data_IF_715334528677
#
_entry.id   IF_715334528677
#
_cell.length_a   1.000
_cell.length_b   1.000
_cell.length_c   1.000
_cell.angle_alpha   90.00
_cell.angle_beta   90.00
_cell.angle_gamma   90.00
#
_symmetry.space_group_name_H-M   'P 1'
#
loop_
_entity.id
_entity.type
_entity.pdbx_description
1 polymer ?
#
# COMPACT_ATOMS: atom_id res chain seq x y z
N UNK A 1 -8.84 -10.14 -10.44
CA UNK A 1 -8.22 -9.67 -11.77
C UNK A 1 -6.75 -9.37 -11.88
N UNK A 2 -5.68 -10.51 -13.21
CA UNK A 2 -4.42 -10.01 -12.70
C UNK A 2 -4.21 -8.99 -13.52
N UNK A 3 -3.81 -7.38 -13.21
CA UNK A 3 -3.32 -6.40 -13.57
C UNK A 3 -2.09 -6.30 -13.12
N UNK A 4 -1.24 -5.67 -14.28
CA UNK A 4 0.05 -5.13 -14.05
C UNK A 4 0.02 -4.22 -12.53
N UNK A 5 -0.85 -3.77 -12.65
CA UNK A 5 -1.08 -2.83 -11.04
C UNK A 5 -0.88 -4.18 -10.08
N UNK A 6 -1.67 -4.98 -10.14
CA UNK A 6 -2.00 -6.38 -9.14
C UNK A 6 -0.45 -6.72 -8.78
N UNK A 7 0.69 -6.94 -10.09
CA UNK A 7 1.92 -7.40 -9.54
C UNK A 7 2.80 -6.45 -8.87
N UNK A 8 2.36 -5.06 -9.75
CA UNK A 8 3.46 -4.26 -8.72
C UNK A 8 2.82 -4.40 -7.11
N UNK A 9 1.75 -4.45 -7.01
CA UNK A 9 1.12 -4.03 -5.81
C UNK A 9 1.29 -5.44 -4.33
N UNK A 10 1.66 -6.42 -5.30
CA UNK A 10 1.67 -7.43 -4.76
C UNK A 10 3.32 -7.61 -4.27
N UNK A 11 4.06 -6.92 -4.81
CA UNK A 11 6.31 -6.99 -5.16
C UNK A 11 5.78 -6.31 -3.31
N UNK A 12 5.16 -5.64 -2.85
CA UNK A 12 5.45 -4.43 -1.98
C UNK A 12 4.10 -4.50 -1.03
N UNK A 13 3.17 -5.72 -0.89
CA UNK A 13 1.94 -5.93 -0.35
C UNK A 13 2.32 -5.83 1.48
N UNK A 14 4.06 -6.40 1.76
CA UNK A 14 4.10 -7.01 3.25
C UNK A 14 4.61 -5.51 3.72
N UNK A 15 5.35 -4.58 2.61
CA UNK A 15 5.90 -3.53 3.12
C UNK A 15 4.62 -2.24 3.63
N UNK A 16 3.92 -2.55 2.66
CA UNK A 16 3.22 -1.67 2.39
C UNK A 16 2.01 -1.77 3.60
N UNK A 17 1.58 -3.23 4.24
CA UNK A 17 1.02 -3.67 4.87
C UNK A 17 1.21 -3.20 6.81
N UNK A 18 2.29 -3.53 6.59
CA UNK A 18 3.31 -3.39 8.01
C UNK A 18 3.19 -1.95 7.99
N UNK A 19 3.53 -0.86 7.02
CA UNK A 19 3.51 0.50 7.35
C UNK A 19 2.32 1.30 7.49
N UNK A 20 1.24 0.46 7.09
CA UNK A 20 -0.24 1.39 7.44
C UNK A 20 -0.44 0.64 8.54
N UNK A 21 -0.28 -0.77 9.22
CA UNK A 21 -0.51 -0.84 10.41
C UNK A 21 0.26 0.42 11.63
N UNK A 22 1.80 0.19 11.12
CA UNK A 22 2.24 0.96 12.39
C UNK A 22 1.82 2.73 12.41
N UNK A 23 1.60 2.85 11.06
CA UNK A 23 0.61 4.13 11.13
C UNK A 23 -0.87 4.44 11.94
N UNK A 24 -1.44 3.64 11.84
CA UNK A 24 -3.07 3.12 12.33
C UNK A 24 -2.57 3.13 13.99
N UNK A 25 -1.72 2.66 14.10
CA UNK A 25 -1.33 2.08 15.71
C UNK A 25 -1.02 3.52 16.79
N UNK A 26 -0.31 4.07 15.58
CA UNK A 26 0.20 5.92 15.82
C UNK A 26 -1.20 6.77 15.85
N UNK A 27 -2.03 6.69 15.16
CA UNK A 27 -2.75 7.21 15.34
C UNK A 27 -4.40 7.17 16.40
N UNK A 28 -3.98 5.77 16.44
CA UNK A 28 -4.86 5.08 17.76
C UNK A 28 -4.39 5.54 19.21
N UNK A 29 -3.11 5.94 18.96
CA UNK A 29 -2.32 5.95 19.93
C UNK A 29 -2.56 7.85 20.64
N UNK A 30 -2.67 8.58 19.58
CA UNK A 30 -2.59 9.80 19.65
C UNK A 30 -3.92 10.14 19.57
N UNK A 31 -4.88 9.40 19.15
CA UNK A 31 -6.08 9.84 18.88
C UNK A 31 -7.59 9.06 19.12
N UNK A 32 -6.94 8.00 20.18
CA UNK A 32 -7.87 7.17 20.25
C UNK A 32 -8.07 6.32 19.37
N UNK A 33 -9.58 5.73 20.01
CA UNK A 33 -10.49 4.99 19.14
C UNK A 33 -10.84 5.72 17.36
N UNK A 34 -11.63 4.84 16.46
CA UNK A 34 -11.29 5.35 14.93
C UNK A 34 -12.85 5.44 15.03
N UNK A 35 -13.95 5.01 16.01
CA UNK A 35 -15.47 5.71 15.76
C UNK A 35 -15.54 7.34 16.74
N UNK A 36 -14.17 7.50 17.10
CA UNK A 36 -14.08 8.99 17.46
C UNK A 36 -13.61 9.70 16.75
N UNK A 37 -13.31 9.53 15.53
CA UNK A 37 -12.41 10.03 14.63
C UNK A 37 -13.31 10.70 13.30
N UNK A 38 -12.73 11.98 13.12
CA UNK A 38 -13.58 13.25 12.27
C UNK A 38 -12.14 13.36 11.65
N UNK A 39 -12.34 13.46 10.17
CA UNK A 39 -11.75 13.49 9.07
C UNK A 39 -12.25 14.47 8.00
N UNK A 40 -11.01 15.42 7.50
CA UNK A 40 -11.19 16.11 6.67
C UNK A 40 -10.65 16.34 5.57
N UNK A 41 -10.35 16.36 4.46
CA UNK A 41 -9.38 16.22 3.53
C UNK A 41 -10.07 17.46 2.40
N UNK A 42 -8.98 17.98 2.25
CA UNK A 42 -8.42 19.37 1.36
C UNK A 42 -7.67 19.21 0.30
N UNK A 43 -8.43 18.80 -0.84
CA UNK A 43 -7.32 19.10 -1.97
C UNK A 43 -6.64 20.11 -2.39
N UNK A 44 -7.58 21.05 -1.92
CA UNK A 44 -6.83 22.79 -2.88
C UNK A 44 -5.79 23.28 -1.91
N UNK A 45 -5.78 22.82 -0.41
CA UNK A 45 -4.83 23.09 0.26
C UNK A 45 -3.71 22.08 0.65
N UNK A 46 -4.01 20.68 0.04
CA UNK A 46 -3.16 19.95 -0.08
C UNK A 46 -3.14 19.02 1.55
N UNK A 47 -4.06 19.38 2.58
CA UNK A 47 -4.13 19.34 3.56
C UNK A 47 -5.02 17.90 4.26
N UNK A 48 -4.93 17.17 4.66
CA UNK A 48 -5.19 16.46 6.04
C UNK A 48 -5.33 16.81 7.22
N UNK A 49 -6.67 16.59 7.74
CA UNK A 49 -6.55 16.52 9.18
C UNK A 49 -7.63 15.69 9.65
N UNK A 50 -7.14 14.80 10.65
CA UNK A 50 -7.45 13.94 11.02
C UNK A 50 -7.18 14.41 12.75
N UNK A 51 -8.94 14.46 13.47
CA UNK A 51 -9.14 15.00 14.80
C UNK A 51 -10.18 14.11 15.71
N UNK A 52 -9.69 14.22 16.99
CA UNK A 52 -10.26 13.08 18.05
C UNK A 52 -10.98 14.37 19.30
N UNK A 53 -11.63 13.52 20.24
CA UNK A 53 -11.19 14.24 21.64
C UNK A 53 -10.21 14.53 22.46
N UNK A 54 -9.13 13.60 21.83
CA UNK A 54 -8.14 13.31 22.60
C UNK A 54 -7.07 13.89 21.78
N UNK A 55 -7.20 14.60 20.74
CA UNK A 55 -5.67 14.88 20.01
C UNK A 55 -6.05 15.41 18.09
N UNK A 56 -4.95 15.62 17.62
CA UNK A 56 -5.52 15.64 16.25
C UNK A 56 -3.87 15.37 15.47
N UNK A 57 -4.40 14.68 14.02
CA UNK A 57 -2.70 14.51 13.07
C UNK A 57 -3.55 15.07 12.18
N UNK A 58 -2.26 15.65 11.29
CA UNK A 58 -2.05 16.22 10.17
C UNK A 58 -1.10 15.93 9.02
N UNK A 59 -1.25 16.16 7.79
CA UNK A 59 -0.60 15.32 6.81
C UNK A 59 -0.69 16.32 5.75
N UNK A 60 0.03 16.79 4.77
CA UNK A 60 0.10 17.06 2.95
C UNK A 60 -0.59 15.64 2.49
N UNK A 61 -1.32 16.12 1.76
CA UNK A 61 -2.06 14.89 0.98
C UNK A 61 -1.58 15.16 -0.50
N UNK A 62 -1.28 13.96 -1.26
CA UNK A 62 -1.34 14.40 -2.65
C UNK A 62 -2.55 12.96 -2.86
N UNK A 63 -3.30 13.43 -4.02
CA UNK A 63 -4.23 12.03 -4.45
C UNK A 63 -3.96 11.26 -5.51
N UNK A 64 -3.44 10.42 -5.53
CA UNK A 64 -3.12 9.67 -6.38
C UNK A 64 -3.83 9.10 -7.71
N UNK A 65 -5.08 8.29 -7.08
CA UNK A 65 -6.14 7.53 -8.05
C UNK A 65 -7.50 7.64 -6.75
N UNK A 66 -8.79 7.26 -7.63
CA UNK A 66 -9.78 7.33 -7.31
C UNK A 66 -10.47 5.77 -7.73
N UNK A 67 -10.87 5.28 -6.83
CA UNK A 67 -11.01 3.56 -7.48
C UNK A 67 -13.25 3.60 -7.21
N UNK A 68 -14.06 3.14 -7.77
CA UNK A 68 -14.75 3.56 -7.73
C UNK A 68 -16.37 2.20 -8.50
N UNK A 69 -17.05 1.57 -7.49
CA UNK A 69 -18.06 0.35 -7.99
C UNK A 69 -18.94 -0.11 -9.49
N UNK A 70 -19.10 1.86 -9.37
CA UNK A 70 -20.23 1.77 -10.97
C UNK A 70 -19.35 3.01 -11.44
N UNK A 71 -19.41 3.42 -12.83
CA UNK A 71 -18.56 2.18 -12.86
C UNK A 71 -17.28 1.55 -12.69
N UNK A 72 -17.42 0.04 -12.79
CA UNK A 72 -15.95 -0.10 -11.76
C UNK A 72 -14.71 -0.49 -12.69
N UNK A 73 -14.21 1.15 -12.11
CA UNK A 73 -13.09 1.72 -12.60
C UNK A 73 -11.92 2.22 -11.39
N UNK A 74 -10.99 2.25 -12.30
CA UNK A 74 -10.11 3.16 -11.38
C UNK A 74 -10.07 4.26 -11.83
N UNK A 75 -9.64 5.44 -11.39
CA UNK A 75 -9.21 6.64 -12.09
C UNK A 75 -8.08 7.27 -11.80
N UNK A 76 -7.15 7.54 -12.33
CA UNK A 76 -5.74 7.94 -12.09
C UNK A 76 -6.37 9.49 -11.44
N UNK A 77 -5.25 9.82 -10.86
CA UNK A 77 -5.56 11.59 -10.52
C UNK A 77 -5.24 12.74 -11.25
N UNK A 78 -4.15 11.85 -12.95
CA UNK A 78 -3.69 12.95 -13.41
C UNK A 78 -4.68 12.99 -14.86
N UNK A 79 -6.14 12.16 -14.40
CA UNK A 79 -7.19 11.95 -15.54
C UNK A 79 -7.55 13.54 -15.59
N UNK A 80 -8.33 13.99 -16.79
CA UNK A 80 -8.79 15.57 -17.00
C UNK A 80 -9.99 15.74 -15.81
N UNK A 81 -10.25 14.90 -14.77
CA UNK A 81 -11.67 14.75 -13.87
C UNK A 81 -10.98 15.47 -12.74
N UNK A 82 -10.12 14.86 -12.23
CA UNK A 82 -9.05 14.97 -11.12
C UNK A 82 -8.23 16.30 -11.50
N UNK A 83 -7.57 16.34 -12.64
CA UNK A 83 -6.52 17.28 -12.69
C UNK A 83 -6.56 19.16 -12.51
N UNK A 84 -8.14 19.06 -12.06
CA UNK A 84 -8.63 20.42 -11.38
C UNK A 84 -7.87 20.68 -10.07
N UNK A 85 -7.09 19.71 -9.30
CA UNK A 85 -6.41 20.04 -8.21
C UNK A 85 -4.77 19.64 -8.39
N UNK A 86 -4.04 20.45 -9.19
CA UNK A 86 -2.66 20.33 -9.60
C UNK A 86 -1.63 19.60 -9.09
N UNK A 87 -1.23 20.79 -8.14
CA UNK A 87 -0.87 20.34 -7.16
C UNK A 87 -0.97 19.29 -6.08
N UNK A 88 -2.19 18.92 -6.07
CA UNK A 88 -2.63 17.55 -5.19
C UNK A 88 -2.20 16.33 -5.93
N UNK A 89 -2.10 16.35 -7.38
CA UNK A 89 -2.85 15.08 -8.23
C UNK A 89 -1.17 15.14 -8.72
N UNK A 90 -0.07 16.04 -8.64
CA UNK A 90 1.29 16.30 -9.01
C UNK A 90 1.92 14.64 -9.02
N UNK A 91 1.97 13.95 -7.81
CA UNK A 91 2.44 12.57 -7.74
C UNK A 91 1.70 11.84 -8.56
N UNK A 92 0.49 11.87 -9.33
CA UNK A 92 0.19 11.04 -10.34
C UNK A 92 0.67 10.97 -11.42
N UNK A 93 0.98 12.38 -11.89
CA UNK A 93 1.70 12.36 -12.93
C UNK A 93 3.04 11.98 -13.36
N UNK A 94 3.85 11.66 -11.59
CA UNK A 94 5.07 10.81 -12.22
C UNK A 94 4.69 9.60 -12.35
N UNK A 95 2.97 9.08 -12.13
CA UNK A 95 2.50 7.44 -12.28
C UNK A 95 2.77 7.41 -13.63
N UNK A 96 2.27 8.43 -14.36
CA UNK A 96 2.12 8.13 -15.92
C UNK A 96 3.44 8.32 -15.98
N UNK A 97 4.31 9.05 -16.10
CA UNK A 97 5.58 9.04 -16.46
C UNK A 97 6.47 7.63 -16.35
N UNK A 98 5.98 6.94 -15.21
CA UNK A 98 7.01 5.98 -14.80
C UNK A 98 6.28 4.81 -16.15
N UNK A 99 4.88 4.76 -16.12
CA UNK A 99 4.40 4.00 -16.83
C UNK A 99 4.58 3.95 -18.71
N UNK A 100 5.23 5.41 -19.20
CA UNK A 100 5.47 5.94 -20.09
C UNK A 100 7.04 4.77 -20.45
N UNK A 101 7.76 5.54 -19.38
CA UNK A 101 9.24 4.75 -19.34
C UNK A 101 9.29 3.43 -19.30
N UNK A 102 8.37 2.21 -18.71
CA UNK A 102 8.44 1.01 -18.55
C UNK A 102 7.10 0.40 -19.64
N UNK A 103 6.66 1.02 -20.50
CA UNK A 103 5.74 0.74 -21.33
C UNK A 103 4.44 -0.23 -20.24
N UNK A 104 3.74 0.59 -19.37
CA UNK A 104 3.04 0.03 -18.52
C UNK A 104 1.94 0.74 -19.09
N UNK A 105 0.74 0.00 -19.53
CA UNK A 105 -0.29 0.78 -20.02
C UNK A 105 -1.60 1.12 -19.10
N UNK A 106 -1.56 0.10 -18.21
CA UNK A 106 -2.48 1.20 -17.34
C UNK A 106 -2.14 1.71 -16.44
N UNK A 107 -0.75 2.19 -15.78
CA UNK A 107 0.04 3.49 -15.74
C UNK A 107 -0.48 4.61 -15.94
N UNK A 108 -0.60 4.16 -18.23
CA UNK A 108 -0.74 5.36 -18.71
C UNK A 108 -2.25 5.93 -19.46
N UNK A 109 -2.87 4.69 -18.28
CA UNK A 109 -4.36 4.91 -19.29
C UNK A 109 -5.54 5.87 -18.04
N UNK A 110 -5.89 7.00 -18.28
CA UNK A 110 -6.34 7.92 -17.44
C UNK A 110 -7.84 7.01 -16.29
N UNK A 111 -7.78 6.03 -17.19
CA UNK A 111 -9.38 5.26 -16.17
C UNK A 111 -8.68 3.90 -16.97
N UNK A 112 -8.56 2.94 -15.68
CA UNK A 112 -8.21 1.73 -15.88
C UNK A 112 -9.59 0.91 -15.58
N UNK A 113 -10.77 -0.06 -16.19
CA UNK A 113 -11.53 -0.72 -16.11
C UNK A 113 -11.02 -2.06 -15.37
N UNK A 114 -12.00 -2.46 -14.07
CA UNK A 114 -11.54 -3.99 -13.75
C UNK A 114 -12.94 -4.48 -13.48
N UNK A 115 -13.04 -6.12 -12.65
CA UNK A 115 -13.57 -6.61 -12.54
C UNK A 115 -14.50 -6.47 -11.09
N UNK A 116 -15.67 -6.27 -11.43
CA UNK A 116 -16.23 -6.60 -9.78
C UNK A 116 -16.89 -8.32 -9.76
N UNK A 117 -16.09 -9.06 -8.86
CA UNK A 117 -16.42 -10.63 -8.48
C UNK A 117 -18.12 -10.08 -8.24
N UNK A 118 -19.19 -11.34 -8.47
CA UNK A 118 -20.45 -11.38 -8.40
C UNK A 118 -21.27 -11.49 -6.66
N UNK A 119 -20.41 -12.49 -6.62
CA UNK A 119 -20.07 -12.79 -4.99
C UNK A 119 -19.62 -12.30 -3.94
N UNK A 120 -18.78 -11.90 -4.36
CA UNK A 120 -17.92 -10.63 -3.03
C UNK A 120 -18.46 -9.32 -2.87
N UNK A 121 -18.35 -8.76 -1.99
CA UNK A 121 -19.18 -7.34 -1.44
C UNK A 121 -18.13 -6.15 -2.26
N UNK A 122 -18.86 -5.62 -2.88
CA UNK A 122 -18.10 -4.53 -3.55
C UNK A 122 -17.67 -3.34 -3.10
N UNK A 123 -17.48 -3.15 -1.75
CA UNK A 123 -16.96 -2.13 -0.92
C UNK A 123 -15.65 -2.73 -0.62
N UNK A 124 -15.42 -4.16 -0.23
CA UNK A 124 -14.23 -4.73 0.15
C UNK A 124 -13.35 -4.63 -0.93
N UNK A 125 -13.87 -5.35 -2.39
CA UNK A 125 -13.17 -5.45 -3.75
C UNK A 125 -12.73 -3.70 -3.87
N UNK A 126 -13.26 -2.45 -3.53
CA UNK A 126 -12.73 -1.23 -4.06
C UNK A 126 -11.40 -1.33 -2.95
N UNK A 127 -11.73 -1.71 -1.87
CA UNK A 127 -10.63 -1.67 -1.06
C UNK A 127 -9.28 -1.87 -1.16
N UNK A 128 -9.68 -3.67 -1.59
CA UNK A 128 -8.70 -4.61 -1.95
C UNK A 128 -7.82 -3.61 -3.30
N UNK A 129 -8.49 -3.53 -4.65
CA UNK A 129 -8.28 -2.35 -5.56
C UNK A 129 -7.16 -1.00 -5.32
N UNK A 130 -7.63 -0.71 -3.91
CA UNK A 130 -7.28 1.21 -3.42
C UNK A 130 -5.62 0.01 -3.06
N UNK A 131 -5.52 -0.91 -2.16
CA UNK A 131 -4.59 -1.46 -1.62
C UNK A 131 -3.55 -2.25 -2.82
N UNK A 132 -3.84 -2.55 -3.56
CA UNK A 132 -2.90 -2.67 -4.86
C UNK A 132 -2.49 -1.76 -5.19
N UNK A 133 -3.27 -0.46 -5.58
CA UNK A 133 -2.73 0.47 -5.95
C UNK A 133 -1.67 1.16 -5.06
N UNK A 134 -2.25 1.54 -3.96
CA UNK A 134 -1.23 1.82 -2.70
C UNK A 134 0.05 1.47 -2.85
N UNK A 135 0.02 -0.25 -2.32
CA UNK A 135 1.23 -0.59 -2.93
C UNK A 135 2.47 -0.79 -3.81
N UNK A 136 1.09 -0.54 -4.67
CA UNK A 136 2.40 -0.17 -6.26
C UNK A 136 3.24 0.92 -6.62
N UNK A 137 2.58 1.97 -5.82
CA UNK A 137 3.19 3.39 -5.43
C UNK A 137 4.52 3.19 -4.96
N UNK A 138 4.72 2.11 -3.76
CA UNK A 138 6.39 2.43 -3.60
C UNK A 138 6.93 1.65 -4.62
N UNK A 139 6.80 0.94 -5.22
CA UNK A 139 7.78 0.87 -6.57
C UNK A 139 8.55 1.96 -7.35
N UNK A 140 7.10 3.44 -7.34
CA UNK A 140 7.53 4.56 -8.22
C UNK A 140 8.38 5.48 -7.09
N UNK A 141 7.94 5.21 -5.63
CA UNK A 141 8.06 6.51 -4.55
C UNK A 141 8.76 6.18 -3.65
N UNK A 142 9.08 4.89 -3.49
CA UNK A 142 10.19 4.43 -2.68
C UNK A 142 9.34 4.42 -0.75
N UNK A 143 10.02 4.54 -0.10
CA UNK A 143 9.62 4.82 1.16
C UNK A 143 9.10 6.35 1.27
N UNK A 144 9.06 6.77 0.88
CA UNK A 144 8.82 8.56 1.32
C UNK A 144 7.61 9.23 1.34
N UNK A 145 6.59 8.34 1.27
CA UNK A 145 5.26 8.68 1.38
C UNK A 145 4.67 7.32 2.59
N UNK A 146 3.43 7.49 3.08
CA UNK A 146 2.82 6.78 3.58
C UNK A 146 1.06 6.71 2.88
N UNK A 147 0.85 5.73 2.32
CA UNK A 147 -0.42 5.49 1.22
C UNK A 147 -1.76 5.13 2.27
N UNK A 148 -3.01 6.09 2.22
CA UNK A 148 -3.57 5.78 3.11
C UNK A 148 -5.00 6.11 2.05
N UNK A 149 -6.01 5.10 2.72
CA UNK A 149 -7.23 4.65 1.82
C UNK A 149 -7.81 5.44 2.76
N UNK A 150 -9.08 5.97 1.69
CA UNK A 150 -10.52 6.57 2.62
C UNK A 150 -11.71 6.58 1.50
N UNK A 151 -12.71 6.28 1.90
CA UNK A 151 -13.85 6.09 1.73
C UNK A 151 -14.45 7.76 1.23
N UNK A 152 -14.71 8.22 0.27
CA UNK A 152 -15.59 9.48 0.51
C UNK A 152 -16.70 9.81 -0.60
N UNK A 153 -17.50 8.70 -0.71
CA UNK A 153 -18.67 8.40 -1.44
C UNK A 153 -18.93 7.01 -1.37
N UNK A 154 -19.95 6.52 -1.19
CA UNK A 154 -20.73 5.50 -1.10
C UNK A 154 -20.37 4.58 -2.64
N UNK A 155 -19.59 3.60 -2.38
CA UNK A 155 -18.76 2.80 -3.71
C UNK A 155 -17.75 3.33 -4.07
N UNK A 156 -17.08 4.27 -3.68
CA UNK A 156 -16.17 5.19 -4.05
C UNK A 156 -14.88 5.34 -3.08
N UNK A 157 -13.93 4.94 -3.21
CA UNK A 157 -12.13 5.04 -2.74
C UNK A 157 -11.06 5.72 -3.09
N UNK A 158 -10.77 6.31 -2.18
CA UNK A 158 -9.95 7.67 -2.74
C UNK A 158 -8.34 6.90 -2.00
N UNK A 159 -6.89 7.01 -2.69
CA UNK A 159 -6.21 6.33 -3.08
C UNK A 159 -5.30 7.81 -2.56
N UNK A 160 -4.40 7.89 -1.18
CA UNK A 160 -3.59 9.21 -0.99
C UNK A 160 -2.51 8.88 -0.39
N UNK A 161 -1.57 9.67 -1.10
CA UNK A 161 -0.30 9.45 -1.07
C UNK A 161 0.10 10.52 0.54
N UNK A 162 0.49 10.56 2.06
CA UNK A 162 0.77 11.49 2.92
C UNK A 162 2.35 11.69 3.07
N UNK A 163 2.28 13.05 2.85
CA UNK A 163 3.77 13.64 3.28
C UNK A 163 3.50 14.44 4.81
N UNK A 164 4.30 14.65 5.37
CA UNK A 164 4.77 15.24 6.36
C UNK A 164 3.87 15.43 7.83
N UNK A 165 3.80 14.01 8.01
CA UNK A 165 2.59 13.93 8.96
C UNK A 165 3.58 14.48 10.36
N UNK A 166 1.92 14.60 10.94
CA UNK A 166 2.73 15.71 12.33
C UNK A 166 3.04 14.51 13.40
N UNK A 167 3.12 13.32 13.47
CA UNK A 167 3.66 12.35 13.96
C UNK A 167 4.38 11.33 13.84
N UNK A 168 5.28 10.75 14.63
CA UNK A 168 6.34 10.22 13.99
C UNK A 168 5.99 8.47 14.01
N UNK A 169 5.84 8.06 12.78
CA UNK A 169 5.85 6.31 12.54
C UNK A 169 7.37 5.45 12.82
N UNK A 170 7.12 4.92 13.70
CA UNK A 170 7.96 3.82 14.21
C UNK A 170 8.65 3.14 13.05
N UNK A 171 10.01 2.81 13.18
CA UNK A 171 10.45 1.93 11.51
C UNK A 171 9.77 0.78 11.81
N UNK A 172 9.66 -0.22 10.58
CA UNK A 172 9.61 -1.50 10.34
C UNK A 172 10.62 -2.15 11.27
N UNK A 173 9.92 -3.69 12.25
CA UNK A 173 11.61 -4.03 12.72
C UNK A 173 11.23 -5.83 12.64
N UNK A 174 12.13 -6.19 12.94
CA UNK A 174 11.93 -7.87 12.75
C UNK A 174 10.64 -8.47 14.06
N UNK A 175 10.79 -7.99 14.94
CA UNK A 175 10.39 -8.11 16.33
C UNK A 175 8.71 -7.43 15.49
N UNK A 176 8.63 -6.61 15.04
CA UNK A 176 7.18 -6.29 14.47
C UNK A 176 7.29 -7.09 13.76
N UNK A 177 7.60 -7.48 12.46
CA UNK A 177 7.48 -8.62 11.41
C UNK A 177 6.74 -10.15 11.75
N UNK A 178 7.53 -10.62 13.10
CA UNK A 178 7.62 -12.11 12.99
C UNK A 178 6.57 -12.46 13.37
N UNK A 179 5.47 -11.43 14.62
CA UNK A 179 3.80 -11.63 14.41
C UNK A 179 2.87 -12.04 13.20
N UNK A 180 3.36 -11.65 12.23
CA UNK A 180 2.62 -11.17 11.13
C UNK A 180 2.50 -11.80 10.11
N UNK A 181 3.77 -12.32 10.20
CA UNK A 181 4.94 -13.03 8.65
C UNK A 181 3.55 -14.15 8.41
N UNK A 182 3.30 -15.19 9.00
CA UNK A 182 2.79 -15.82 8.12
C UNK A 182 1.11 -15.39 8.12
N UNK A 183 0.59 -14.39 8.53
CA UNK A 183 -0.52 -14.17 8.03
C UNK A 183 -0.76 -13.47 6.22
N UNK A 184 0.58 -12.33 6.70
CA UNK A 184 0.93 -11.89 4.93
C UNK A 184 1.25 -12.86 3.78
N UNK A 185 1.58 -14.08 4.25
CA UNK A 185 2.29 -15.03 3.20
C UNK A 185 1.48 -15.75 2.48
N UNK A 186 0.07 -15.49 3.62
CA UNK A 186 -1.17 -16.19 2.81
C UNK A 186 -2.43 -15.11 1.74
N UNK A 187 -1.64 -13.64 2.22
CA UNK A 187 -2.38 -12.76 1.37
C UNK A 187 -1.88 -12.03 0.01
N UNK A 188 -0.75 -12.80 -0.24
CA UNK A 188 0.32 -12.42 -1.28
C UNK A 188 -0.17 -13.64 -2.67
N UNK A 189 0.14 -13.55 -3.98
CA UNK A 189 -0.09 -14.06 -4.94
C UNK A 189 1.34 -15.35 -5.39
N UNK A 190 2.61 -14.46 -4.69
CA UNK A 190 4.23 -14.78 -4.65
C UNK A 190 4.24 -14.57 -3.27
N UNK A 191 4.76 -15.59 -2.43
CA UNK A 191 5.60 -14.81 -0.98
C UNK A 191 7.17 -14.52 -1.24
N UNK A 192 8.00 -15.13 -1.85
CA UNK A 192 9.27 -14.90 -2.16
C UNK A 192 9.18 -13.62 -3.13
N UNK A 193 8.28 -13.40 -4.22
CA UNK A 193 8.30 -12.30 -5.10
C UNK A 193 8.05 -10.81 -4.43
N UNK A 194 7.18 -11.25 -3.16
CA UNK A 194 6.74 -10.19 -1.88
C UNK A 194 7.77 -9.74 -1.14
N UNK A 195 8.64 -10.90 -0.50
CA UNK A 195 9.45 -10.76 0.29
C UNK A 195 10.71 -10.39 -0.13
N UNK A 196 11.42 -10.15 -1.32
CA UNK A 196 12.01 -9.55 -2.16
C UNK A 196 11.74 -8.22 -2.09
N UNK A 197 10.67 -7.47 -2.18
CA UNK A 197 10.00 -6.22 -2.38
C UNK A 197 10.32 -5.71 -1.23
N UNK A 198 9.87 -6.40 -0.29
CA UNK A 198 10.15 -6.29 1.31
C UNK A 198 11.91 -5.59 1.98
N UNK A 199 12.39 -6.43 1.29
CA UNK A 199 13.79 -6.44 1.67
C UNK A 199 14.45 -5.25 0.72
N UNK A 200 14.09 -4.84 -0.31
CA UNK A 200 14.46 -3.98 -1.69
C UNK A 200 14.07 -2.68 -0.54
N UNK A 201 13.11 -2.52 -0.05
CA UNK A 201 12.48 -1.04 0.71
C UNK A 201 13.28 -1.09 1.77
N UNK A 202 13.94 -2.03 2.36
CA UNK A 202 14.64 -2.24 4.31
C UNK A 202 16.11 -1.95 3.67
N UNK A 203 16.46 -0.37 4.27
CA UNK A 203 17.98 -0.80 3.44
C UNK A 203 18.95 -1.75 4.51
N UNK A 204 19.66 -2.09 3.84
CA UNK A 204 20.34 -3.06 4.99
C UNK A 204 20.09 -4.42 5.43
N UNK A 205 19.04 -4.52 5.09
CA UNK A 205 18.11 -6.03 5.21
C UNK A 205 18.79 -6.92 4.04
N UNK A 206 18.60 -8.37 4.38
CA UNK A 206 18.76 -9.19 3.00
C UNK A 206 17.69 -10.26 3.49
N UNK A 207 17.53 -10.95 2.10
CA UNK A 207 16.68 -12.32 2.24
C UNK A 207 17.51 -13.32 1.55
N UNK A 208 17.59 -14.87 1.93
CA UNK A 208 18.04 -15.95 1.66
C UNK A 208 17.01 -17.23 1.56
N UNK A 209 17.21 -17.81 0.97
CA UNK A 209 16.38 -19.11 0.82
C UNK A 209 17.40 -20.36 0.95
N UNK A 210 16.85 -20.71 1.77
CA UNK A 210 17.55 -22.35 2.30
C UNK A 210 16.53 -23.49 2.21
N UNK A 211 17.34 -24.43 1.90
CA UNK A 211 16.45 -25.72 1.53
C UNK A 211 16.48 -26.03 3.20
N UNK A 212 15.47 -26.42 4.05
CA UNK A 212 15.51 -26.69 5.45
C UNK A 212 15.80 -28.36 5.37
N UNK A 213 16.29 -28.89 6.81
CA UNK A 213 16.23 -30.37 7.04
C UNK A 213 14.94 -30.87 6.57
N UNK A 214 14.04 -30.60 7.10
CA UNK A 214 12.87 -30.77 6.74
C UNK A 214 12.09 -31.39 5.45
N UNK A 215 12.46 -30.92 4.42
CA UNK A 215 12.50 -31.08 3.14
C UNK A 215 11.39 -29.85 2.71
N UNK A 216 11.61 -28.87 3.59
CA UNK A 216 10.75 -27.49 2.73
C UNK A 216 11.93 -26.15 2.96
N UNK A 217 11.74 -25.10 1.60
CA UNK A 217 12.52 -23.66 1.59
C UNK A 217 11.66 -23.42 2.98
N UNK A 218 12.98 -22.94 3.53
CA UNK A 218 13.21 -21.88 4.72
C UNK A 218 13.45 -20.20 3.91
N UNK A 219 12.28 -19.59 4.36
CA UNK A 219 12.90 -18.02 4.23
C UNK A 219 14.24 -17.78 5.64
N UNK A 220 14.87 -16.82 5.29
CA UNK A 220 15.48 -16.19 6.61
C UNK A 220 16.21 -14.60 5.89
N UNK A 221 15.33 -13.92 6.83
CA UNK A 221 15.04 -12.31 6.70
C UNK A 221 16.38 -11.81 7.68
N UNK A 222 16.98 -10.99 6.86
CA UNK A 222 18.71 -10.64 8.30
C UNK A 222 18.36 -9.15 8.47
N UNK A 223 18.39 -8.38 9.54
CA UNK A 223 18.09 -7.08 9.05
C UNK A 223 19.26 -6.34 9.37
N UNK A 224 19.35 -5.09 9.37
CA UNK A 224 20.44 -4.18 9.46
C UNK A 224 21.77 -4.38 10.58
N UNK A 225 20.66 -4.74 11.95
CA UNK A 225 21.65 -5.12 13.18
C UNK A 225 22.16 -6.22 12.65
N UNK A 226 21.79 -7.74 12.10
CA UNK A 226 22.51 -8.65 11.80
C UNK A 226 21.40 -9.43 12.66
N UNK A 227 20.21 -9.32 12.98
CA UNK A 227 19.15 -10.42 13.84
C UNK A 227 18.58 -10.52 12.51
N UNK A 228 18.16 -11.98 12.68
CA UNK A 228 17.29 -13.33 11.82
C UNK A 228 16.24 -13.67 12.07
N UNK A 229 15.35 -14.04 10.84
CA UNK A 229 14.29 -14.03 11.04
C UNK A 229 14.04 -15.08 10.21
N UNK A 230 13.66 -16.63 10.82
CA UNK A 230 13.77 -17.60 9.66
C UNK A 230 12.20 -18.38 9.81
N UNK A 231 12.16 -19.23 9.16
CA UNK A 231 10.69 -20.06 8.74
C UNK A 231 10.20 -20.39 7.64
N UNK A 232 9.72 -21.45 7.52
CA UNK A 232 9.10 -22.25 6.38
C UNK A 232 7.87 -21.08 5.73
N UNK A 233 8.23 -21.36 4.25
CA UNK A 233 7.42 -21.10 3.47
C UNK A 233 6.36 -21.67 3.66
N UNK A 234 4.67 -20.64 3.15
CA UNK A 234 3.22 -21.95 3.11
C UNK A 234 3.32 -22.46 2.19
N UNK A 235 2.41 -23.76 1.55
CA UNK A 235 2.34 -24.47 0.97
C UNK A 235 1.41 -24.07 -0.47
N UNK A 236 1.34 -24.35 -1.43
CA UNK A 236 2.15 -25.01 -2.54
C UNK A 236 2.90 -23.81 -3.25
N UNK A 237 4.02 -23.52 -2.55
CA UNK A 237 4.99 -22.69 -3.06
C UNK A 237 6.01 -23.78 -4.09
N UNK A 238 5.23 -23.42 -5.29
CA UNK A 238 6.26 -24.15 -6.35
C UNK A 238 6.73 -23.02 -6.99
N UNK A 239 8.03 -22.46 -6.27
CA UNK A 239 8.72 -21.35 -6.85
C UNK A 239 9.62 -22.86 -7.89
N UNK A 240 9.31 -21.57 -9.68
CA UNK A 240 10.14 -22.86 -10.43
C UNK A 240 12.04 -21.97 -10.54
#
# INVERSE_FOLDING_TARGET
>A
MHTRIRRMGQRNFIYAALRDELMRDVFVERMGDFASWRYQVDLASQRIVMTSDRGEVTAKVHLLATVAVKPPTLMWGYSDVLARFPDATRLAHKVFEYGLEHHEAELTTPQVPYTLPGDEDPEAVIVDVAHDIGSAALTIFGDHYYYYGSSFRSGSYAVLLLEDLSVTVPPITLDYLQPRLGDYLLWVDDPVWSLEGLVELMPGWSLELEDGDDGWRHVCITDDAGQTLSGPLPEPYIGE
#
